data_IF_071680679090
#
_entry.id   IF_071680679090
#
_cell.length_a   1.000
_cell.length_b   1.000
_cell.length_c   1.000
_cell.angle_alpha   90.00
_cell.angle_beta   90.00
_cell.angle_gamma   90.00
#
_symmetry.space_group_name_H-M   'P 1'
#
loop_
_entity.id
_entity.type
_entity.pdbx_description
1 polymer ?
#
# COMPACT_ATOMS: atom_id res chain seq x y z
N UNK A 1 -12.79 0.53 8.54
CA UNK A 1 -12.75 0.89 10.23
C UNK A 1 -13.79 2.47 10.24
N UNK A 2 -14.39 2.52 11.01
CA UNK A 2 -15.26 3.80 11.32
C UNK A 2 -14.92 4.73 12.18
N UNK A 3 -13.60 4.05 13.08
CA UNK A 3 -13.36 5.22 14.17
C UNK A 3 -11.91 5.76 13.80
N UNK A 4 -11.99 7.27 14.01
CA UNK A 4 -10.96 7.85 13.91
C UNK A 4 -9.47 7.38 14.09
N UNK A 5 -9.57 6.84 15.64
CA UNK A 5 -8.04 6.30 16.00
C UNK A 5 -7.66 4.71 15.03
N UNK A 6 -8.31 4.28 14.90
CA UNK A 6 -8.43 2.68 14.00
C UNK A 6 -7.86 3.05 12.80
N UNK A 7 -7.93 4.44 12.12
CA UNK A 7 -7.81 5.17 10.69
C UNK A 7 -6.40 5.45 10.66
N UNK A 8 -6.04 6.48 11.93
CA UNK A 8 -5.07 6.81 11.78
C UNK A 8 -3.94 5.82 12.43
N UNK A 9 -4.02 4.92 13.08
CA UNK A 9 -3.01 3.80 13.69
C UNK A 9 -2.93 3.09 12.26
N UNK A 10 -3.76 3.02 11.04
CA UNK A 10 -3.55 2.37 10.65
C UNK A 10 -2.66 3.22 8.95
N UNK A 11 -3.37 4.27 9.05
CA UNK A 11 -2.03 5.46 8.32
C UNK A 11 -0.65 5.37 9.05
N UNK A 12 -0.19 5.96 10.54
CA UNK A 12 0.98 5.86 10.79
C UNK A 12 1.68 4.63 10.96
N UNK A 13 1.23 3.78 11.26
CA UNK A 13 2.04 2.21 11.41
C UNK A 13 2.14 1.40 10.22
N UNK A 14 1.15 1.34 9.06
CA UNK A 14 1.38 0.64 8.28
C UNK A 14 1.40 1.50 6.96
N UNK A 15 0.34 2.29 6.73
CA UNK A 15 -0.21 3.09 4.94
C UNK A 15 1.10 3.55 4.78
N UNK A 16 1.73 4.73 5.40
CA UNK A 16 2.75 5.01 5.48
C UNK A 16 3.84 5.03 5.00
N UNK A 17 4.51 3.61 5.48
CA UNK A 17 5.46 2.63 5.04
C UNK A 17 5.01 2.25 3.86
N UNK A 18 4.08 1.76 3.55
CA UNK A 18 4.32 0.84 2.52
C UNK A 18 3.62 1.63 1.33
N UNK A 19 3.47 3.27 1.06
CA UNK A 19 3.32 3.58 0.31
C UNK A 19 4.40 4.76 0.31
N UNK A 20 5.58 4.47 0.96
CA UNK A 20 6.75 5.18 1.00
C UNK A 20 7.66 4.64 0.01
N UNK A 21 7.99 5.07 -1.41
CA UNK A 21 9.07 4.50 -2.47
C UNK A 21 10.38 3.92 -1.75
N UNK A 22 11.04 4.98 -0.78
CA UNK A 22 12.13 4.64 -0.05
C UNK A 22 12.86 3.37 1.10
N UNK A 23 11.18 2.81 1.24
CA UNK A 23 10.85 2.04 2.54
C UNK A 23 11.55 0.94 1.95
N UNK A 24 12.30 -0.08 2.35
CA UNK A 24 12.93 -1.18 2.13
C UNK A 24 12.99 -1.83 3.50
N UNK A 25 12.40 -3.48 3.16
CA UNK A 25 13.37 -4.05 1.48
C UNK A 25 12.48 -4.57 0.32
N UNK A 26 11.33 -3.92 0.93
CA UNK A 26 10.04 -3.98 -0.26
C UNK A 26 8.73 -2.76 0.15
N UNK A 27 8.04 -2.81 -0.85
CA UNK A 27 6.30 -1.90 -0.41
C UNK A 27 5.60 -2.13 -1.43
N UNK A 28 4.45 -1.57 -1.46
CA UNK A 28 3.08 -1.67 -2.37
C UNK A 28 4.03 -0.48 -3.47
N UNK A 29 4.21 0.35 -3.49
CA UNK A 29 4.79 1.31 -4.71
C UNK A 29 5.65 0.42 -5.91
N UNK A 30 6.51 -0.69 -5.26
CA UNK A 30 6.88 -2.04 -6.41
C UNK A 30 6.16 -2.94 -6.53
N UNK A 31 5.16 -2.88 -6.09
CA UNK A 31 4.05 -3.83 -6.54
C UNK A 31 3.18 -3.73 -7.66
N UNK A 32 2.89 -2.14 -7.55
CA UNK A 32 1.74 -1.81 -8.75
C UNK A 32 2.00 -2.18 -9.80
N UNK A 33 2.71 -2.10 -10.04
CA UNK A 33 3.19 -2.71 -11.91
C UNK A 33 2.66 -3.68 -12.35
N UNK A 34 2.12 -4.72 -11.10
CA UNK A 34 1.53 -6.27 -11.25
C UNK A 34 0.22 -6.01 -10.98
N UNK A 35 -0.84 -4.49 -10.56
CA UNK A 35 -1.94 -4.58 -10.66
C UNK A 35 -2.36 -4.77 -12.30
N UNK A 36 -2.15 -4.42 -13.28
CA UNK A 36 -2.09 -5.31 -14.66
C UNK A 36 -2.10 -6.07 -15.37
N UNK A 37 -1.38 -7.02 -14.28
CA UNK A 37 -1.43 -8.46 -15.01
C UNK A 37 -2.57 -9.03 -15.62
N UNK A 38 -4.14 -9.02 -14.97
CA UNK A 38 -4.95 -9.40 -15.03
C UNK A 38 -5.73 -8.78 -16.40
N UNK A 39 -5.37 -7.25 -16.70
CA UNK A 39 -6.31 -6.49 -17.39
C UNK A 39 -6.01 -7.11 -18.98
N UNK A 40 -4.83 -7.73 -19.27
CA UNK A 40 -4.82 -8.10 -20.72
C UNK A 40 -5.49 -9.47 -21.22
N UNK A 41 -6.18 -10.11 -19.52
CA UNK A 41 -6.81 -11.78 -20.06
C UNK A 41 -8.57 -11.44 -20.38
N UNK A 42 -8.86 -10.09 -20.96
CA UNK A 42 -9.77 -9.54 -21.57
C UNK A 42 -10.28 -9.41 -22.69
#
# INVERSE_FOLDING_TARGET
PGSPGACMDGWEEILKYQLDYTHKPCNFVEIMPRLEENKKRK
#
